data_IF_909449500588
#
_entry.id   IF_909449500588
#
_cell.length_a   1.000
_cell.length_b   1.000
_cell.length_c   1.000
_cell.angle_alpha   90.00
_cell.angle_beta   90.00
_cell.angle_gamma   90.00
#
_symmetry.space_group_name_H-M   'P 1'
#
loop_
_entity.id
_entity.type
_entity.pdbx_description
1 polymer ?
#
# COMPACT_ATOMS: atom_id res chain seq x y z
N UNK A 1 -13.60 17.06 -6.79
CA UNK A 1 -13.79 18.12 -6.46
C UNK A 1 -14.69 18.09 -5.22
N UNK A 2 -15.40 16.99 -4.67
CA UNK A 2 -15.97 16.48 -3.27
C UNK A 2 -15.57 16.67 -2.28
N UNK A 3 -14.20 15.81 -2.63
CA UNK A 3 -13.52 15.63 -1.15
C UNK A 3 -12.61 16.55 -0.49
N UNK A 4 -12.30 17.42 -1.23
CA UNK A 4 -11.15 18.67 -0.80
C UNK A 4 -12.65 19.22 0.11
N UNK A 5 -13.63 19.76 0.45
CA UNK A 5 -14.94 20.19 0.91
C UNK A 5 -15.35 19.36 2.34
N UNK A 6 -14.82 17.62 2.05
CA UNK A 6 -14.97 17.05 2.91
C UNK A 6 -13.69 17.09 4.20
N UNK A 7 -12.98 17.34 3.92
CA UNK A 7 -11.43 17.38 4.38
C UNK A 7 -11.49 18.73 5.62
N UNK A 8 -11.65 19.59 4.58
CA UNK A 8 -11.56 21.14 5.29
C UNK A 8 -13.27 21.20 5.91
N UNK A 9 -14.08 20.65 6.28
CA UNK A 9 -15.06 20.63 6.85
C UNK A 9 -14.61 19.84 8.29
N UNK A 10 -14.10 18.65 8.15
CA UNK A 10 -13.49 18.06 9.38
C UNK A 10 -12.68 18.66 10.04
N UNK A 11 -11.41 19.11 9.49
CA UNK A 11 -10.71 20.26 10.17
C UNK A 11 -11.54 21.19 11.03
N UNK A 12 -12.30 22.13 9.90
CA UNK A 12 -12.83 22.94 10.82
C UNK A 12 -13.47 22.51 11.56
N UNK A 13 -14.41 21.14 11.78
CA UNK A 13 -14.91 20.59 13.26
C UNK A 13 -13.96 20.28 14.25
N UNK A 14 -12.63 19.53 13.96
CA UNK A 14 -11.63 19.09 14.87
C UNK A 14 -11.02 20.65 15.83
N UNK A 15 -11.10 21.64 15.11
CA UNK A 15 -10.60 22.92 15.35
C UNK A 15 -11.45 23.19 16.16
N UNK A 16 -12.94 23.52 15.98
CA UNK A 16 -14.08 23.73 16.56
C UNK A 16 -14.07 23.31 18.42
N UNK A 17 -14.14 21.78 17.97
CA UNK A 17 -13.87 21.20 19.23
C UNK A 17 -12.79 21.62 20.28
N UNK A 18 -11.40 21.94 19.76
CA UNK A 18 -10.61 22.31 20.22
C UNK A 18 -10.53 23.92 21.18
N UNK A 19 -11.34 24.71 20.71
CA UNK A 19 -12.23 25.92 20.95
C UNK A 19 -12.46 26.06 21.88
N UNK A 20 -13.54 25.60 21.46
CA UNK A 20 -15.02 24.75 22.67
C UNK A 20 -14.34 24.05 23.77
N UNK A 21 -13.44 22.90 24.06
CA UNK A 21 -12.88 22.71 24.75
C UNK A 21 -12.16 24.26 25.98
N UNK A 22 -11.69 24.56 25.54
CA UNK A 22 -11.01 25.74 26.19
C UNK A 22 -11.85 26.79 26.43
N UNK A 23 -12.84 26.52 25.79
CA UNK A 23 -13.74 27.61 26.69
C UNK A 23 -14.26 27.46 27.68
N UNK A 24 -14.84 25.90 27.48
CA UNK A 24 -15.55 25.03 29.09
C UNK A 24 -14.49 25.60 30.53
N UNK A 25 -12.75 24.96 30.05
CA UNK A 25 -12.60 25.24 31.27
C UNK A 25 -11.96 26.65 31.44
N UNK A 26 -12.09 27.68 30.71
CA UNK A 26 -12.23 29.35 31.02
C UNK A 26 -13.47 29.74 31.69
N UNK A 27 -14.28 29.04 31.18
CA UNK A 27 -15.67 29.45 31.84
C UNK A 27 -15.47 29.09 33.09
N UNK A 28 -15.88 27.54 33.14
CA UNK A 28 -15.66 27.01 34.33
C UNK A 28 -14.71 27.15 35.67
N UNK A 29 -13.48 27.86 35.13
CA UNK A 29 -12.95 28.32 36.26
C UNK A 29 -13.48 29.73 36.52
N UNK A 30 -14.01 30.79 35.68
CA UNK A 30 -14.49 31.64 36.05
C UNK A 30 -15.50 31.24 36.59
N UNK A 31 -16.55 30.61 36.67
CA UNK A 31 -17.63 30.35 37.38
C UNK A 31 -17.66 29.97 38.81
N UNK A 32 -16.82 28.76 38.95
CA UNK A 32 -16.34 28.28 39.83
C UNK A 32 -15.41 28.98 41.03
N UNK A 33 -14.60 29.85 40.83
CA UNK A 33 -13.58 30.94 41.71
C UNK A 33 -14.47 31.89 41.59
N UNK A 34 -15.31 32.41 40.86
CA UNK A 34 -15.89 33.91 41.21
C UNK A 34 -17.33 33.58 41.72
N UNK A 35 -18.33 32.97 41.06
CA UNK A 35 -19.58 32.43 41.16
C UNK A 35 -20.20 31.58 42.31
N UNK A 36 -19.56 30.31 42.66
CA UNK A 36 -19.89 29.61 43.40
C UNK A 36 -18.98 28.93 44.66
N UNK A 37 -17.87 29.54 44.34
CA UNK A 37 -17.04 29.24 45.26
C UNK A 37 -16.67 27.48 45.56
N UNK A 38 -16.41 26.79 44.61
CA UNK A 38 -16.81 25.19 44.96
C UNK A 38 -15.41 24.38 43.59
N UNK A 39 -14.77 23.73 44.64
CA UNK A 39 -13.79 22.83 43.53
C UNK A 39 -14.47 22.01 43.19
N UNK A 40 -15.54 21.65 43.25
CA UNK A 40 -15.94 20.31 42.23
C UNK A 40 -16.34 20.74 41.09
N UNK A 41 -17.17 21.85 40.77
CA UNK A 41 -17.54 22.59 39.58
C UNK A 41 -16.12 23.16 38.77
N UNK A 42 -14.83 23.16 39.63
CA UNK A 42 -13.51 23.67 38.63
C UNK A 42 -13.19 22.01 37.95
N UNK A 43 -13.07 21.09 39.00
CA UNK A 43 -12.70 19.53 38.19
C UNK A 43 -13.27 19.22 37.47
N UNK A 44 -14.70 19.42 37.30
CA UNK A 44 -15.77 18.93 36.62
C UNK A 44 -15.28 19.42 34.97
N UNK A 45 -14.81 20.84 35.00
CA UNK A 45 -15.00 21.54 33.91
C UNK A 45 -14.10 21.62 32.97
N UNK A 46 -12.87 21.35 33.91
CA UNK A 46 -11.08 21.19 33.71
C UNK A 46 -11.68 19.69 32.94
N UNK A 47 -12.17 18.45 33.55
CA UNK A 47 -11.91 16.97 32.92
C UNK A 47 -12.58 17.23 31.53
N UNK A 48 -13.81 17.92 31.62
CA UNK A 48 -15.17 17.75 30.18
C UNK A 48 -14.00 18.82 29.34
N UNK A 49 -13.09 19.80 29.52
CA UNK A 49 -13.03 20.59 28.67
C UNK A 49 -11.65 19.71 27.98
N UNK A 50 -10.72 19.01 28.71
CA UNK A 50 -9.92 18.04 28.25
C UNK A 50 -10.17 17.22 27.47
N UNK A 51 -11.42 16.72 27.61
CA UNK A 51 -11.86 15.23 27.11
C UNK A 51 -12.08 16.27 25.53
N UNK A 52 -13.44 17.24 25.50
CA UNK A 52 -13.38 18.08 24.24
C UNK A 52 -12.25 17.93 23.29
N UNK A 53 -10.85 18.62 23.96
CA UNK A 53 -9.61 18.86 23.67
C UNK A 53 -8.94 17.45 22.86
N UNK A 54 -9.02 16.45 23.54
CA UNK A 54 -7.95 15.35 23.00
C UNK A 54 -9.01 14.72 22.46
N UNK A 55 -10.56 14.92 21.61
CA UNK A 55 -11.61 14.34 20.52
C UNK A 55 -11.22 14.91 19.13
N UNK A 56 -10.84 16.41 19.76
CA UNK A 56 -10.49 17.04 18.55
C UNK A 56 -9.00 17.28 18.28
N UNK A 57 -8.09 16.74 18.76
CA UNK A 57 -6.79 16.13 18.65
C UNK A 57 -6.89 14.65 18.01
N UNK A 58 -7.56 14.02 18.43
CA UNK A 58 -7.48 12.75 17.87
C UNK A 58 -8.17 12.98 16.17
N UNK A 59 -9.23 13.61 16.29
CA UNK A 59 -10.00 13.55 14.77
C UNK A 59 -8.78 14.59 14.07
N UNK A 60 -7.98 15.76 14.14
CA UNK A 60 -6.57 15.82 13.73
C UNK A 60 -5.69 15.25 12.87
N UNK A 61 -5.08 14.43 14.23
CA UNK A 61 -4.91 12.71 13.99
C UNK A 61 -4.85 12.21 12.88
N UNK A 62 -6.21 11.65 12.71
CA UNK A 62 -6.45 11.05 11.43
C UNK A 62 -6.59 11.78 10.59
N UNK A 63 -6.84 13.26 10.08
CA UNK A 63 -7.16 13.94 8.99
C UNK A 63 -5.45 14.12 8.32
N UNK A 64 -4.61 13.48 8.81
CA UNK A 64 -3.08 14.02 8.15
C UNK A 64 -2.66 13.26 7.11
N UNK A 65 -3.22 11.49 7.27
CA UNK A 65 -2.61 10.10 6.49
C UNK A 65 -3.32 10.05 4.86
N UNK A 66 -4.46 11.80 4.79
CA UNK A 66 -4.51 11.19 2.84
C UNK A 66 -3.69 12.26 2.73
N UNK A 67 -2.42 11.94 2.07
CA UNK A 67 -2.01 12.77 1.31
C UNK A 67 -2.55 12.55 -0.28
N UNK A 68 -3.77 13.48 -0.69
CA UNK A 68 -3.97 13.46 -2.00
C UNK A 68 -2.61 13.65 -2.99
N UNK A 69 -2.74 13.46 -4.13
CA UNK A 69 -1.41 13.65 -5.07
C UNK A 69 -1.35 15.30 -6.04
N UNK A 70 -0.63 15.73 -5.58
CA UNK A 70 -1.07 17.25 -6.08
C UNK A 70 -1.04 17.56 -7.58
N UNK A 71 -0.69 16.62 -8.09
CA UNK A 71 -0.64 16.66 -9.77
C UNK A 71 -0.94 15.08 -9.91
N UNK A 72 -1.91 15.56 -11.35
CA UNK A 72 -2.19 14.23 -11.90
C UNK A 72 -1.04 13.72 -13.05
N UNK A 73 -1.61 12.22 -13.40
CA UNK A 73 -0.68 11.47 -13.88
C UNK A 73 -0.12 12.74 -15.31
N UNK A 74 -1.29 13.05 -16.16
CA UNK A 74 -1.36 13.99 -16.85
C UNK A 74 -0.33 15.35 -16.98
N UNK A 75 -0.40 15.83 -15.68
CA UNK A 75 0.48 16.43 -15.40
C UNK A 75 2.22 16.29 -15.36
N UNK A 76 2.14 15.69 -14.90
CA UNK A 76 3.56 14.62 -14.49
C UNK A 76 3.89 14.68 -16.03
N UNK A 77 3.26 13.70 -17.09
CA UNK A 77 3.67 13.35 -17.87
C UNK A 77 3.66 14.51 -19.36
N UNK A 78 3.11 15.61 -18.62
CA UNK A 78 3.41 16.80 -19.72
C UNK A 78 4.90 17.41 -19.27
N UNK A 79 5.01 17.72 -17.97
CA UNK A 79 6.30 18.06 -17.41
C UNK A 79 7.65 17.03 -17.80
N UNK A 80 7.39 15.58 -17.88
CA UNK A 80 8.14 14.62 -18.23
C UNK A 80 8.96 15.14 -19.82
N UNK A 81 7.68 15.27 -20.40
CA UNK A 81 7.75 15.23 -22.06
C UNK A 81 8.54 16.69 -22.64
N UNK A 82 8.27 18.00 -21.54
CA UNK A 82 8.86 19.01 -21.71
C UNK A 82 10.48 18.85 -21.27
N UNK A 83 10.60 18.65 -19.96
CA UNK A 83 12.43 18.27 -19.23
C UNK A 83 12.64 17.62 -20.48
N UNK A 84 12.46 16.43 -21.21
CA UNK A 84 12.94 15.42 -22.36
C UNK A 84 13.18 16.28 -23.33
N UNK A 85 12.48 17.46 -24.03
CA UNK A 85 12.79 17.97 -25.05
C UNK A 85 14.11 18.61 -24.99
N UNK A 86 14.37 19.25 -24.05
CA UNK A 86 15.49 20.45 -23.11
C UNK A 86 16.51 18.93 -23.21
N UNK A 87 16.96 18.37 -22.28
CA UNK A 87 17.55 18.10 -22.19
C UNK A 87 18.15 16.22 -22.26
N UNK A 88 17.02 16.06 -23.28
CA UNK A 88 17.44 14.08 -23.94
C UNK A 88 16.52 13.38 -23.10
N UNK A 89 16.87 12.11 -23.01
CA UNK A 89 16.03 11.13 -22.56
C UNK A 89 16.36 11.09 -21.06
N UNK A 90 15.64 10.56 -20.54
CA UNK A 90 15.93 10.07 -19.07
C UNK A 90 16.06 7.96 -19.54
N UNK A 91 17.39 7.59 -19.28
CA UNK A 91 18.05 6.36 -18.94
C UNK A 91 16.88 5.58 -17.75
N UNK A 92 16.93 6.43 -16.91
CA UNK A 92 16.22 5.92 -15.61
C UNK A 92 14.86 5.46 -15.36
N UNK A 93 14.12 6.37 -16.45
CA UNK A 93 12.60 6.10 -16.58
C UNK A 93 12.14 4.77 -17.53
N UNK A 94 11.59 3.43 -16.62
CA UNK A 94 10.86 2.72 -17.71
C UNK A 94 10.19 3.41 -18.74
N UNK A 95 9.92 3.13 -19.88
CA UNK A 95 8.56 2.88 -20.53
C UNK A 95 7.89 2.08 -19.96
N UNK A 96 6.20 2.69 -20.29
CA UNK A 96 5.03 2.03 -20.31
C UNK A 96 5.05 0.59 -20.12
N UNK A 97 4.71 -0.27 -19.54
CA UNK A 97 4.65 -1.75 -19.61
C UNK A 97 3.69 -2.32 -21.43
N UNK A 98 4.26 -2.22 -22.18
CA UNK A 98 3.29 -2.78 -23.42
C UNK A 98 3.11 -4.17 -23.44
N UNK A 99 1.52 -4.67 -22.71
CA UNK A 99 0.59 -6.12 -23.25
C UNK A 99 1.56 -6.81 -24.79
N UNK A 100 2.04 -5.77 -25.85
CA UNK A 100 1.72 -6.38 -26.92
C UNK A 100 2.77 -6.93 -27.21
N UNK A 101 3.04 -8.19 -27.62
CA UNK A 101 4.51 -8.90 -28.34
C UNK A 101 5.46 -8.65 -29.02
N UNK A 102 6.14 -7.40 -28.42
CA UNK A 102 7.47 -6.57 -28.57
C UNK A 102 8.01 -7.42 -27.55
N UNK A 103 9.54 -8.33 -27.67
CA UNK A 103 10.28 -8.03 -26.81
C UNK A 103 10.48 -7.01 -25.79
N UNK A 104 10.28 -6.85 -24.88
CA UNK A 104 10.79 -6.03 -24.13
C UNK A 104 12.43 -6.52 -24.11
N UNK A 105 13.49 -5.69 -24.12
CA UNK A 105 14.72 -5.96 -24.08
C UNK A 105 15.07 -7.06 -22.95
N UNK A 106 13.92 -8.30 -22.98
CA UNK A 106 14.30 -8.99 -21.69
C UNK A 106 15.44 -10.56 -22.74
N UNK A 107 16.63 -9.60 -21.89
CA UNK A 107 17.89 -10.66 -22.26
C UNK A 107 17.30 -12.32 -22.58
N UNK A 108 16.98 -13.23 -23.50
CA UNK A 108 16.74 -14.20 -24.09
C UNK A 108 17.40 -15.10 -22.85
N UNK A 109 18.30 -14.80 -22.40
CA UNK A 109 19.02 -15.52 -20.91
C UNK A 109 18.09 -15.79 -20.02
N UNK A 110 17.21 -15.11 -19.35
CA UNK A 110 16.15 -15.38 -18.66
C UNK A 110 15.66 -16.65 -18.48
N UNK A 111 15.44 -16.74 -19.58
CA UNK A 111 14.13 -17.74 -20.09
C UNK A 111 15.55 -19.25 -20.09
N UNK A 112 16.74 -19.32 -19.91
CA UNK A 112 17.96 -20.58 -19.47
C UNK A 112 18.38 -20.50 -18.38
N UNK A 113 17.48 -19.80 -17.01
CA UNK A 113 17.51 -20.08 -15.82
C UNK A 113 17.06 -20.81 -15.20
N UNK A 114 17.12 -21.77 -14.68
CA UNK A 114 16.50 -22.59 -13.24
C UNK A 114 16.16 -21.76 -12.33
N UNK A 115 15.09 -21.67 -12.19
CA UNK A 115 14.54 -20.88 -10.97
C UNK A 115 13.73 -21.62 -9.84
N UNK A 116 13.75 -21.15 -8.67
CA UNK A 116 13.13 -22.42 -7.47
C UNK A 116 12.00 -21.87 -7.06
N UNK A 117 11.07 -20.70 -7.98
CA UNK A 117 10.37 -19.76 -7.28
C UNK A 117 9.58 -18.93 -8.25
N UNK A 118 8.30 -18.18 -8.14
CA UNK A 118 7.83 -17.91 -8.92
C UNK A 118 7.18 -16.70 -7.90
N UNK A 119 7.49 -15.32 -8.74
CA UNK A 119 6.93 -13.74 -8.11
C UNK A 119 5.51 -13.41 -8.96
N UNK A 120 4.25 -13.33 -8.55
CA UNK A 120 3.09 -13.06 -9.61
C UNK A 120 2.71 -11.45 -9.01
N UNK A 121 3.09 -10.25 -10.00
CA UNK A 121 2.32 -9.35 -9.23
C UNK A 121 0.97 -8.46 -10.04
N UNK A 122 0.36 -7.81 -9.12
CA UNK A 122 -1.54 -7.93 -9.68
C UNK A 122 -0.85 -6.62 -10.42
N UNK A 123 0.43 -5.59 -10.79
CA UNK A 123 0.36 -4.84 -11.25
C UNK A 123 1.72 -5.25 -12.70
N UNK A 124 1.81 -5.08 -14.13
CA UNK A 124 2.71 -5.28 -15.09
C UNK A 124 4.11 -3.93 -14.70
N UNK A 125 3.67 -2.98 -13.99
CA UNK A 125 4.54 -2.09 -14.00
C UNK A 125 5.41 -2.33 -12.74
N UNK A 126 5.06 -3.18 -11.72
CA UNK A 126 5.77 -3.70 -10.43
C UNK A 126 6.66 -4.41 -11.26
N UNK A 127 5.99 -5.64 -11.61
CA UNK A 127 6.75 -6.83 -12.38
C UNK A 127 8.02 -6.21 -13.37
N UNK A 128 8.12 -5.20 -14.12
CA UNK A 128 8.84 -4.78 -15.32
C UNK A 128 9.75 -4.02 -13.91
N UNK A 129 9.46 -3.25 -13.27
CA UNK A 129 10.31 -2.43 -12.06
C UNK A 129 11.29 -3.78 -11.37
N UNK A 130 11.04 -4.83 -10.87
CA UNK A 130 11.81 -5.77 -10.33
C UNK A 130 12.53 -6.65 -11.40
N UNK A 131 12.23 -7.17 -12.69
CA UNK A 131 13.00 -7.05 -13.61
C UNK A 131 13.77 -6.10 -14.16
N UNK A 132 13.79 -4.58 -13.87
CA UNK A 132 14.75 -3.86 -13.98
C UNK A 132 15.50 -4.11 -13.22
N UNK A 133 15.62 -4.32 -11.99
CA UNK A 133 16.52 -4.22 -10.68
C UNK A 133 16.85 -5.82 -10.56
N UNK A 134 16.96 -6.02 -11.55
CA UNK A 134 17.57 -7.29 -11.38
C UNK A 134 17.30 -8.37 -9.91
N UNK A 135 16.58 -8.01 -9.63
CA UNK A 135 15.45 -8.82 -8.60
C UNK A 135 15.17 -10.35 -8.68
N UNK A 136 14.87 -10.79 -10.29
CA UNK A 136 14.97 -12.00 -10.45
C UNK A 136 16.38 -12.98 -10.00
N UNK A 137 17.25 -12.56 -10.57
CA UNK A 137 18.52 -12.94 -10.06
C UNK A 137 19.02 -13.13 -9.14
N UNK A 138 19.25 -12.00 -8.30
CA UNK A 138 19.05 -12.18 -6.87
C UNK A 138 18.46 -13.36 -6.26
N UNK A 139 17.41 -13.61 -6.40
CA UNK A 139 16.06 -14.20 -5.34
C UNK A 139 15.66 -14.97 -6.60
N UNK A 140 16.52 -15.38 -7.90
CA UNK A 140 16.48 -17.25 -8.08
C UNK A 140 15.41 -17.23 -8.51
N UNK A 141 14.41 -16.63 -8.67
CA UNK A 141 12.79 -16.65 -8.71
C UNK A 141 12.41 -15.90 -10.47
N UNK A 142 11.49 -16.67 -11.63
CA UNK A 142 10.73 -15.83 -11.96
C UNK A 142 10.01 -14.56 -11.47
N UNK A 143 9.17 -13.70 -12.36
CA UNK A 143 8.74 -12.55 -12.41
C UNK A 143 7.43 -12.43 -13.33
N UNK A 144 6.01 -12.99 -13.16
CA UNK A 144 5.07 -12.10 -14.10
C UNK A 144 4.18 -11.58 -13.64
N UNK A 145 3.70 -10.93 -14.24
CA UNK A 145 2.42 -10.67 -13.51
C UNK A 145 1.06 -11.03 -13.72
N UNK A 146 -0.37 -10.87 -13.32
CA UNK A 146 -1.72 -11.31 -12.73
C UNK A 146 -1.96 -11.45 -14.83
N UNK A 147 -1.68 -10.59 -15.50
CA UNK A 147 -1.70 -10.04 -16.96
C UNK A 147 -0.79 -11.21 -17.61
N UNK A 148 -0.26 -11.72 -17.41
CA UNK A 148 1.03 -12.53 -17.93
C UNK A 148 2.42 -12.15 -18.40
N UNK A 149 2.08 -10.74 -18.25
CA UNK A 149 3.72 -10.25 -18.09
C UNK A 149 4.43 -10.38 -17.52
N UNK A 150 5.75 -10.64 -18.34
CA UNK A 150 6.07 -10.77 -19.98
C UNK A 150 5.75 -11.41 -20.15
N UNK A 151 4.98 -11.42 -21.15
CA UNK A 151 4.48 -12.49 -22.47
C UNK A 151 5.42 -13.53 -22.56
N UNK A 152 6.43 -13.42 -23.07
CA UNK A 152 7.30 -14.49 -23.86
C UNK A 152 7.96 -15.18 -22.95
N UNK A 153 7.89 -14.96 -21.25
CA UNK A 153 8.56 -16.09 -20.33
C UNK A 153 6.93 -17.12 -19.87
N UNK A 154 6.29 -16.31 -20.33
CA UNK A 154 4.96 -16.76 -19.09
C UNK A 154 4.49 -18.59 -19.36
N UNK A 155 4.70 -18.97 -20.91
CA UNK A 155 3.89 -20.65 -21.18
C UNK A 155 5.60 -21.36 -20.41
N UNK A 156 6.32 -20.99 -20.83
CA UNK A 156 8.04 -21.66 -20.55
C UNK A 156 7.31 -21.65 -18.87
N UNK A 157 7.43 -20.47 -17.80
CA UNK A 157 6.95 -20.55 -16.60
C UNK A 157 5.87 -21.38 -15.99
N UNK A 158 5.14 -21.29 -16.98
CA UNK A 158 3.85 -22.05 -16.70
C UNK A 158 4.05 -23.56 -16.82
N UNK A 159 4.86 -24.27 -17.45
CA UNK A 159 5.29 -25.23 -18.13
C UNK A 159 6.34 -25.78 -16.70
N UNK A 160 7.25 -24.86 -16.50
CA UNK A 160 8.29 -25.16 -15.09
C UNK A 160 6.89 -25.77 -13.80
N UNK A 161 6.45 -24.79 -13.84
CA UNK A 161 5.74 -24.92 -12.92
C UNK A 161 4.57 -26.42 -12.59
N UNK A 162 4.14 -26.65 -13.73
CA UNK A 162 3.52 -27.84 -13.74
C UNK A 162 4.49 -29.01 -13.59
N UNK A 163 5.65 -29.20 -13.98
CA UNK A 163 6.66 -30.17 -13.63
C UNK A 163 6.94 -30.32 -12.03
N UNK A 164 6.99 -29.53 -11.40
CA UNK A 164 7.60 -28.96 -10.43
C UNK A 164 7.38 -28.82 -9.42
N UNK A 165 5.77 -29.48 -8.81
CA UNK A 165 4.92 -29.05 -7.73
C UNK A 165 5.29 -28.32 -6.59
N UNK A 166 7.15 -28.70 -5.95
CA UNK A 166 7.30 -27.64 -5.10
C UNK A 166 8.02 -26.62 -5.24
N UNK A 167 7.78 -25.80 -6.44
CA UNK A 167 8.01 -24.67 -6.44
C UNK A 167 6.98 -23.48 -5.87
N UNK A 168 7.30 -22.78 -4.90
CA UNK A 168 6.87 -21.92 -4.14
C UNK A 168 6.39 -20.76 -5.48
N UNK A 169 4.99 -20.29 -5.09
CA UNK A 169 4.47 -18.78 -5.78
C UNK A 169 4.44 -17.74 -4.46
N UNK A 170 4.92 -16.55 -4.84
CA UNK A 170 4.69 -15.36 -4.30
C UNK A 170 3.81 -14.42 -4.78
N UNK A 171 2.54 -14.12 -4.11
CA UNK A 171 1.63 -13.13 -4.68
C UNK A 171 2.08 -11.44 -3.73
N UNK A 172 2.61 -10.91 -4.85
CA UNK A 172 2.87 -9.35 -4.78
C UNK A 172 1.65 -8.85 -5.25
N UNK A 173 1.09 -7.70 -3.93
CA UNK A 173 -0.35 -7.12 -5.00
C UNK A 173 -0.39 -5.60 -3.79
N UNK A 174 -0.98 -4.62 -4.38
CA UNK A 174 -1.59 -3.73 -3.35
C UNK A 174 -2.42 -3.52 -2.55
N UNK A 175 -2.67 -2.99 -1.38
CA UNK A 175 -3.62 -2.95 -0.04
C UNK A 175 -4.84 -2.41 -1.78
N UNK A 176 -5.69 -2.85 -2.23
CA UNK A 176 -6.91 -2.71 -2.96
C UNK A 176 -7.81 -3.51 -3.05
N UNK A 177 -8.96 -3.58 -3.09
CA UNK A 177 -9.87 -4.85 -3.63
C UNK A 177 -9.00 -5.97 -4.60
N UNK A 178 -8.89 -5.50 -5.52
CA UNK A 178 -8.08 -6.36 -6.85
C UNK A 178 -6.96 -6.91 -6.45
N UNK A 179 -6.12 -6.50 -5.06
CA UNK A 179 -4.72 -6.50 -5.24
C UNK A 179 -5.03 -7.76 -4.06
N UNK A 180 -5.98 -7.71 -3.11
CA UNK A 180 -6.70 -8.56 -1.67
C UNK A 180 -7.17 -9.94 -2.66
N UNK A 181 -7.73 -9.60 -3.61
CA UNK A 181 -8.23 -11.27 -4.65
C UNK A 181 -7.20 -11.94 -5.24
N UNK A 182 -6.11 -11.46 -5.54
CA UNK A 182 -5.05 -11.59 -6.36
C UNK A 182 -4.70 -13.42 -6.08
N UNK A 183 -4.68 -13.51 -4.70
CA UNK A 183 -4.14 -15.21 -4.63
C UNK A 183 -5.67 -16.40 -4.62
N UNK A 184 -6.98 -15.66 -4.49
CA UNK A 184 -8.11 -16.12 -4.96
C UNK A 184 -8.00 -16.15 -6.29
N UNK A 185 -7.45 -14.92 -7.27
CA UNK A 185 -7.93 -15.10 -8.36
C UNK A 185 -6.59 -16.76 -9.05
N UNK A 186 -5.52 -16.37 -9.02
CA UNK A 186 -4.97 -17.08 -8.93
C UNK A 186 -5.19 -18.54 -9.04
N UNK A 187 -5.88 -18.65 -7.84
CA UNK A 187 -6.25 -20.51 -7.73
C UNK A 187 -7.00 -20.70 -7.84
N UNK A 188 -8.55 -19.80 -8.96
CA UNK A 188 -9.74 -19.80 -9.62
C UNK A 188 -9.34 -19.70 -11.10
N UNK A 189 -8.24 -19.59 -11.76
CA UNK A 189 -8.40 -18.76 -12.98
C UNK A 189 -7.51 -20.06 -13.60
N UNK A 190 -7.87 -20.55 -14.98
CA UNK A 190 -7.71 -22.18 -15.46
C UNK A 190 -6.40 -21.41 -16.13
N UNK A 191 -6.16 -20.62 -16.28
CA UNK A 191 -4.28 -19.80 -16.91
C UNK A 191 -3.43 -19.95 -16.18
N UNK A 192 -4.01 -20.02 -14.94
CA UNK A 192 -2.96 -20.44 -13.43
C UNK A 192 -3.04 -21.44 -12.57
N UNK A 193 -3.49 -21.16 -11.80
CA UNK A 193 -3.37 -22.66 -10.53
C UNK A 193 -4.56 -23.14 -10.50
N UNK A 194 -5.40 -23.20 -11.30
CA UNK A 194 -6.77 -23.87 -11.07
C UNK A 194 -6.42 -25.76 -10.66
N UNK A 195 -7.14 -25.78 -9.51
CA UNK A 195 -7.23 -27.23 -9.32
C UNK A 195 -5.98 -27.59 -8.96
N UNK A 196 -4.51 -26.96 -8.82
CA UNK A 196 -3.37 -26.98 -8.19
C UNK A 196 -3.12 -26.70 -6.71
N UNK A 197 -2.33 -27.86 -5.99
CA UNK A 197 -1.79 -28.20 -5.31
C UNK A 197 -0.38 -26.63 -4.77
N UNK A 198 -0.08 -26.17 -5.50
CA UNK A 198 0.81 -25.00 -5.20
C UNK A 198 0.80 -24.46 -4.38
N UNK A 199 1.97 -24.02 -3.27
CA UNK A 199 1.72 -23.34 -2.46
C UNK A 199 2.04 -21.62 -2.76
N UNK A 200 0.76 -21.30 -2.43
CA UNK A 200 1.14 -19.89 -3.38
C UNK A 200 1.00 -19.01 -2.14
N UNK A 201 1.92 -18.12 -1.62
CA UNK A 201 2.22 -16.93 -0.42
C UNK A 201 2.35 -15.66 -0.47
N UNK A 202 1.32 -15.28 0.27
CA UNK A 202 0.80 -13.48 0.14
C UNK A 202 2.19 -12.94 0.95
N UNK A 203 2.35 -12.39 -0.14
CA UNK A 203 3.58 -11.10 0.80
C UNK A 203 3.17 -9.81 0.14
N UNK A 204 1.76 -9.61 0.00
CA UNK A 204 1.42 -8.16 -0.40
C UNK A 204 0.94 -7.58 0.24
N UNK A 205 0.69 -6.02 0.25
CA UNK A 205 0.09 -4.76 1.28
C UNK A 205 -1.19 -5.42 1.74
N UNK A 206 -1.85 -5.78 3.15
CA UNK A 206 -2.55 -6.41 3.76
C UNK A 206 -3.32 -4.96 4.80
N UNK A 207 -4.68 -5.09 4.61
CA UNK A 207 -5.07 -3.85 5.55
C UNK A 207 -4.95 -3.18 6.62
N UNK A 208 -4.85 -4.55 7.24
CA UNK A 208 -4.20 -4.85 9.03
C UNK A 208 -2.57 -4.13 9.06
N UNK A 209 -1.72 -4.22 8.21
CA UNK A 209 -0.32 -3.92 8.17
C UNK A 209 -0.64 -2.25 7.65
N UNK A 210 -1.53 -1.70 7.32
CA UNK A 210 -1.73 -0.39 7.01
C UNK A 210 -2.16 0.39 7.96
N UNK A 211 -3.49 -0.45 8.26
CA UNK A 211 -4.19 0.19 9.85
C UNK A 211 -3.14 0.13 10.89
N UNK A 212 -2.25 -0.69 11.27
CA UNK A 212 -1.58 -0.80 11.79
C UNK A 212 -0.15 -0.07 12.17
N UNK A 213 0.14 0.42 10.77
CA UNK A 213 1.36 1.19 10.43
C UNK A 213 1.10 2.59 10.90
N UNK A 214 1.48 3.62 12.03
CA UNK A 214 1.14 4.90 12.10
C UNK A 214 1.93 5.92 11.35
N UNK A 215 2.79 5.56 10.54
CA UNK A 215 2.87 6.86 9.56
C UNK A 215 3.84 6.68 8.48
N UNK A 216 3.45 7.29 7.07
CA UNK A 216 4.57 7.33 6.12
C UNK A 216 3.41 6.82 5.25
N UNK A 217 2.68 6.01 5.15
CA UNK A 217 2.18 5.69 3.51
C UNK A 217 0.74 6.50 2.89
N UNK A 218 0.70 6.37 2.29
CA UNK A 218 0.06 7.19 0.95
C UNK A 218 -1.09 6.87 0.38
N UNK A 219 -2.15 7.04 1.77
CA UNK A 219 -3.77 6.21 1.74
C UNK A 219 -4.70 7.09 0.99
N UNK A 220 -4.85 6.62 -0.33
CA UNK A 220 -6.06 7.05 -1.16
C UNK A 220 -7.12 6.77 -0.99
N UNK A 221 -8.03 7.46 -1.61
CA UNK A 221 -9.67 7.15 -1.60
C UNK A 221 -10.84 7.03 -2.81
N UNK A 222 -11.32 6.38 -3.43
CA UNK A 222 -12.09 6.29 -4.82
C UNK A 222 -13.31 5.46 -4.34
N UNK A 223 -14.31 6.32 -4.88
CA UNK A 223 -15.45 5.50 -5.30
C UNK A 223 -15.24 4.15 -5.40
N UNK A 224 -14.49 4.21 -6.88
CA UNK A 224 -14.58 2.24 -7.47
C UNK A 224 -13.86 1.58 -6.46
N UNK A 225 -13.02 1.93 -5.84
CA UNK A 225 -12.13 0.89 -4.47
C UNK A 225 -13.20 0.37 -3.53
N UNK A 226 -14.49 1.40 -3.10
CA UNK A 226 -15.33 1.39 -2.34
C UNK A 226 -16.41 0.13 -2.96
N UNK A 227 -16.86 -0.03 -4.27
CA UNK A 227 -17.66 -0.40 -5.04
C UNK A 227 -17.14 -1.92 -5.13
N UNK A 228 -15.67 -2.08 -5.21
CA UNK A 228 -15.24 -3.05 -5.76
C UNK A 228 -14.63 -3.99 -4.43
N UNK A 229 -14.57 -3.07 -3.23
CA UNK A 229 -14.44 -4.21 -2.28
C UNK A 229 -15.85 -4.69 -1.73
N UNK A 230 -17.16 -4.21 -1.82
CA UNK A 230 -18.33 -4.76 -1.82
C UNK A 230 -18.47 -5.78 -2.61
N UNK A 231 -17.87 -6.08 -3.91
CA UNK A 231 -17.88 -7.38 -4.54
C UNK A 231 -16.97 -8.44 -4.55
N UNK A 232 -16.28 -7.87 -3.58
CA UNK A 232 -15.40 -9.04 -2.73
C UNK A 232 -15.87 -10.36 -2.98
N UNK A 233 -14.66 -11.58 -3.99
CA UNK A 233 -15.64 -12.76 -3.48
C UNK A 233 -15.74 -13.37 -1.54
N UNK A 234 -17.06 -13.76 -1.46
CA UNK A 234 -17.01 -14.55 -0.23
C UNK A 234 -15.73 -14.96 0.53
N UNK A 235 -15.50 -15.96 -0.20
CA UNK A 235 -14.26 -16.39 0.70
C UNK A 235 -12.79 -15.34 1.01
N UNK A 236 -13.19 -14.46 -0.01
CA UNK A 236 -11.55 -13.24 0.39
C UNK A 236 -12.49 -12.51 1.65
N UNK A 237 -13.83 -11.94 1.35
CA UNK A 237 -14.41 -11.00 2.72
C UNK A 237 -14.46 -12.44 4.28
N UNK A 238 -14.47 -13.63 4.11
CA UNK A 238 -14.19 -14.41 5.45
C UNK A 238 -12.66 -14.48 5.39
N UNK A 239 -12.10 -14.23 4.82
CA UNK A 239 -10.01 -14.22 5.49
C UNK A 239 -10.14 -12.53 6.01
N UNK A 240 -10.96 -11.79 5.89
CA UNK A 240 -10.82 -10.26 6.42
C UNK A 240 -11.15 -10.24 7.45
N UNK A 241 -10.87 -9.21 8.53
CA UNK A 241 -11.35 -8.85 9.73
C UNK A 241 -12.53 -7.50 9.49
N UNK A 242 -13.31 -7.57 10.21
CA UNK A 242 -14.27 -6.73 10.33
C UNK A 242 -13.94 -5.24 10.16
N UNK A 243 -13.04 -5.15 10.99
CA UNK A 243 -12.26 -3.42 10.63
C UNK A 243 -11.58 -3.97 9.11
N UNK A 244 -10.48 -4.67 8.62
CA UNK A 244 -10.33 -4.81 7.29
C UNK A 244 -11.67 -4.58 6.53
N UNK A 245 -12.64 -5.08 6.20
CA UNK A 245 -13.49 -4.45 5.57
C UNK A 245 -14.12 -3.45 5.44
N UNK A 246 -14.42 -3.17 6.56
CA UNK A 246 -14.75 -1.66 6.97
C UNK A 246 -13.70 -0.43 6.46
N UNK A 247 -12.27 -0.66 6.68
CA UNK A 247 -11.35 -0.06 5.70
C UNK A 247 -11.46 -0.22 4.16
N UNK A 248 -11.46 -1.07 3.81
CA UNK A 248 -11.75 -1.34 1.80
C UNK A 248 -12.77 -0.84 1.52
N UNK A 249 -14.10 -1.30 2.30
CA UNK A 249 -15.51 -0.61 1.82
C UNK A 249 -15.77 0.92 1.50
N UNK A 250 -14.80 1.57 3.00
CA UNK A 250 -14.71 2.87 2.91
C UNK A 250 -13.82 3.28 1.65
N UNK A 251 -13.18 2.88 0.67
CA UNK A 251 -12.78 3.10 -0.64
C UNK A 251 -11.40 3.36 -0.71
N UNK A 252 -10.74 3.00 1.15
CA UNK A 252 -9.11 3.34 1.12
C UNK A 252 -8.63 2.28 0.58
N UNK A 253 -7.02 2.60 -0.49
CA UNK A 253 -6.33 1.46 -1.05
C UNK A 253 -4.55 2.33 -0.71
N UNK A 254 -3.75 1.84 -0.87
CA UNK A 254 -2.66 1.85 -0.92
C UNK A 254 -1.79 0.67 -2.03
N UNK A 255 -1.13 1.97 -2.82
CA UNK A 255 -0.44 1.25 -3.83
C UNK A 255 0.95 1.17 -3.87
N UNK A 256 1.57 -0.09 -4.18
CA UNK A 256 2.97 -0.05 -3.95
C UNK A 256 3.67 1.07 -4.82
N UNK A 257 3.53 1.08 -5.39
CA UNK A 257 4.36 2.92 -5.98
C UNK A 257 3.89 3.65 -5.21
N UNK A 258 3.79 3.88 -4.09
CA UNK A 258 3.94 4.60 -3.41
C UNK A 258 5.25 3.93 -2.45
N UNK A 259 5.98 3.27 -2.64
CA UNK A 259 7.31 3.38 -1.82
C UNK A 259 8.19 3.51 -2.68
N UNK A 260 9.54 3.45 -2.02
CA UNK A 260 10.87 3.87 -3.14
C UNK A 260 10.96 2.49 -3.39
N UNK A 261 11.87 2.65 -4.94
CA UNK A 261 11.98 1.20 -5.32
C UNK A 261 12.76 0.12 -4.74
N UNK A 262 14.08 1.17 -4.12
CA UNK A 262 14.70 0.17 -2.81
C UNK A 262 13.83 0.07 -1.58
N UNK A 263 13.03 0.50 -1.50
CA UNK A 263 12.44 0.20 -0.40
C UNK A 263 11.60 -1.53 -0.43
N UNK A 264 11.08 -1.27 -1.72
CA UNK A 264 9.96 -2.62 -2.26
C UNK A 264 10.33 -3.49 -2.57
N UNK A 265 11.94 -3.55 -2.93
CA UNK A 265 12.97 -4.51 -3.10
C UNK A 265 13.53 -5.34 -1.70
N UNK A 266 13.53 -4.44 -0.90
CA UNK A 266 14.40 -5.26 0.72
C UNK A 266 13.10 -5.58 1.07
N UNK A 267 11.55 -5.20 1.27
CA UNK A 267 10.46 -6.07 1.76
C UNK A 267 10.51 -6.94 0.74
N UNK A 268 10.33 -7.11 -0.09
CA UNK A 268 9.67 -8.29 -0.71
C UNK A 268 11.49 -9.39 -0.40
N UNK A 269 12.16 -8.58 -0.37
CA UNK A 269 13.63 -9.80 -0.32
C UNK A 269 12.89 -10.34 1.02
N UNK A 270 13.21 -9.67 1.81
CA UNK A 270 12.62 -10.45 3.40
C UNK A 270 11.77 -10.69 3.67
N UNK A 271 10.66 -10.78 2.28
CA UNK A 271 9.25 -11.79 2.72
C UNK A 271 9.44 -12.83 2.05
N UNK A 272 10.48 -12.83 1.15
CA UNK A 272 10.86 -14.52 -0.16
C UNK A 272 11.52 -15.12 1.32
N UNK A 273 12.73 -14.33 2.16
CA UNK A 273 13.42 -14.77 2.68
C UNK A 273 12.62 -15.47 4.19
N UNK A 274 11.60 -14.87 4.52
CA UNK A 274 11.37 -15.05 5.81
C UNK A 274 10.22 -16.44 5.93
N UNK A 275 9.50 -16.61 4.64
CA UNK A 275 8.97 -17.70 4.12
C UNK A 275 9.67 -19.14 4.10
N UNK A 276 11.14 -19.08 4.38
CA UNK A 276 11.91 -20.36 4.66
C UNK A 276 11.78 -20.98 5.77
N UNK A 277 11.21 -19.77 6.83
CA UNK A 277 11.41 -20.41 8.28
C UNK A 277 9.83 -20.27 8.77
N UNK A 278 9.13 -20.97 8.25
CA UNK A 278 7.30 -21.08 8.29
C UNK A 278 7.33 -21.28 9.70
N UNK A 279 8.29 -21.80 10.46
CA UNK A 279 8.02 -22.52 11.71
C UNK A 279 7.46 -21.22 12.76
N UNK A 280 7.85 -19.78 12.54
CA UNK A 280 7.92 -18.74 14.00
C UNK A 280 6.47 -17.86 13.43
N UNK A 281 5.75 -17.57 14.31
CA UNK A 281 4.53 -17.22 13.53
C UNK A 281 4.50 -15.30 13.49
N UNK A 282 5.40 -14.71 12.79
CA UNK A 282 5.57 -13.42 12.41
C UNK A 282 5.49 -13.19 11.20
N UNK A 283 4.04 -13.17 10.82
CA UNK A 283 3.24 -12.55 9.47
C UNK A 283 3.29 -11.25 9.42
N UNK A 284 3.75 -10.77 10.69
CA UNK A 284 3.82 -9.12 10.34
C UNK A 284 4.69 -8.67 10.35
N UNK A 285 6.16 -9.11 9.57
CA UNK A 285 7.57 -8.84 9.37
C UNK A 285 7.65 -7.16 8.00
N UNK A 286 6.32 -7.05 7.10
CA UNK A 286 6.49 -6.29 6.28
C UNK A 286 6.67 -4.84 6.56
N UNK A 287 6.41 -4.25 7.98
CA UNK A 287 5.75 -2.85 7.45
C UNK A 287 6.71 -2.37 9.11
N UNK A 288 6.92 -2.95 9.87
CA UNK A 288 7.37 -3.09 11.47
C UNK A 288 8.88 -2.77 11.90
N UNK A 289 9.74 -3.41 10.86
CA UNK A 289 11.28 -3.28 10.94
C UNK A 289 11.86 -2.64 9.96
N UNK A 290 11.43 -0.83 10.27
CA UNK A 290 12.37 0.09 9.81
C UNK A 290 11.95 1.97 10.77
N UNK A 291 11.54 1.96 12.05
CA UNK A 291 11.68 3.74 12.37
C UNK A 291 13.09 3.62 12.71
N UNK A 292 14.13 3.70 11.54
CA UNK A 292 14.95 3.68 11.35
C UNK A 292 15.01 5.63 10.53
N UNK A 293 15.23 6.50 11.39
CA UNK A 293 15.68 7.89 10.80
C UNK A 293 16.40 7.98 9.61
N UNK A 294 15.73 7.58 8.37
CA UNK A 294 15.89 8.12 7.47
C UNK A 294 15.85 9.15 7.05
N UNK A 295 16.19 10.50 7.62
CA UNK A 295 16.08 11.77 6.96
C UNK A 295 16.57 11.54 5.85
N UNK A 296 16.05 11.98 5.06
CA UNK A 296 16.06 12.07 3.46
C UNK A 296 16.97 13.42 3.23
N UNK A 297 18.30 13.08 3.14
CA UNK A 297 19.49 13.94 2.75
C UNK A 297 19.02 14.17 0.81
N UNK A 298 18.45 15.30 0.87
CA UNK A 298 18.48 15.33 -0.53
C UNK A 298 19.90 15.87 -0.97
N UNK A 299 21.13 14.93 -1.34
CA UNK A 299 22.00 15.59 -1.61
C UNK A 299 21.63 16.61 -3.16
N UNK A 300 22.32 17.77 -3.10
CA UNK A 300 22.08 18.66 -4.24
C UNK A 300 23.31 18.34 -5.03
N UNK A 301 22.91 17.60 -6.00
CA UNK A 301 23.89 17.71 -6.85
C UNK A 301 24.09 18.90 -7.82
N UNK A 302 25.54 19.37 -7.07
CA UNK A 302 26.38 20.44 -7.79
C UNK A 302 27.06 20.27 -9.22
#
# INVERSE_FOLDING_TARGET
MSNKTNINSRQKYARCFQIIGGMIIAVGIYASLIIYNSFSLFVIAVILGMLSIYWGTRQLGQTKFAQEFLFSQNDFQGWLNQWQKINGSILKILPFPREENTPAIINPDVTAYSFDRLVVCDSASIAQLLIANNFHFENNCAILSITGYPQSIFDTTMQMLRRNPDLKVYAVHDCNPRGISLVHNLRSNASWFLNSEIAIIDIGLTPSQIIAAKRGMFIQSSRDSAQAAKQLPQKVRQSLSAEELTWLESGKFVELESFSPQRLIKVLQKGIAGSRNLESDDSNLLLVGDTGNDMYVVQSFG
#
